data_IF_919751538470
#
_entry.id   IF_919751538470
#
_cell.length_a   1.000
_cell.length_b   1.000
_cell.length_c   1.000
_cell.angle_alpha   90.00
_cell.angle_beta   90.00
_cell.angle_gamma   90.00
#
_symmetry.space_group_name_H-M   'P 1'
#
loop_
_entity.id
_entity.type
_entity.pdbx_description
1 polymer ?
#
# COMPACT_ATOMS: atom_id res chain seq x y z
N UNK A 1 -31.55 -22.70 36.01
CA UNK A 1 -30.56 -21.51 36.61
C UNK A 1 -29.66 -21.59 35.69
N UNK A 2 -28.49 -19.85 34.78
CA UNK A 2 -28.43 -19.24 35.88
C UNK A 2 -27.12 -19.24 37.17
N UNK A 3 -25.88 -18.97 36.51
CA UNK A 3 -25.16 -18.43 36.15
C UNK A 3 -23.60 -18.83 35.34
N UNK A 4 -23.71 -18.25 34.14
CA UNK A 4 -23.16 -16.44 34.16
C UNK A 4 -21.98 -15.73 34.02
N UNK A 5 -21.10 -15.93 33.87
CA UNK A 5 -19.71 -15.09 33.82
C UNK A 5 -19.25 -15.21 32.41
N UNK A 6 -18.69 -13.79 31.95
CA UNK A 6 -18.64 -12.83 31.13
C UNK A 6 -17.28 -12.55 31.47
N UNK A 7 -16.25 -13.03 30.50
CA UNK A 7 -15.02 -12.44 30.85
C UNK A 7 -14.63 -10.98 29.72
N UNK A 8 -14.78 -9.96 30.05
CA UNK A 8 -14.56 -8.95 29.04
C UNK A 8 -12.72 -8.51 28.75
N UNK A 9 -12.39 -8.78 28.19
CA UNK A 9 -11.53 -8.22 27.59
C UNK A 9 -10.97 -7.08 27.61
N UNK A 10 -10.10 -6.08 28.57
CA UNK A 10 -9.63 -4.59 28.05
C UNK A 10 -8.46 -4.70 27.71
N UNK A 11 -8.21 -4.37 25.94
CA UNK A 11 -7.23 -3.74 25.52
C UNK A 11 -6.82 -2.34 26.41
N UNK A 12 -5.92 -2.43 26.94
CA UNK A 12 -5.22 -1.33 27.34
C UNK A 12 -4.08 -1.00 26.36
N UNK A 13 -4.39 0.10 25.37
CA UNK A 13 -3.58 1.02 24.30
C UNK A 13 -2.17 1.93 25.42
N UNK A 14 -1.32 1.62 25.46
CA UNK A 14 -0.51 2.46 25.32
C UNK A 14 0.33 3.17 24.59
N UNK A 15 0.00 4.63 24.76
CA UNK A 15 0.77 6.14 24.36
C UNK A 15 1.32 6.83 25.10
N UNK A 16 1.82 7.83 24.58
CA UNK A 16 2.72 8.67 25.21
C UNK A 16 4.39 8.51 25.13
N UNK A 17 5.72 9.12 24.43
CA UNK A 17 5.11 10.21 23.90
C UNK A 17 6.90 10.86 23.82
N UNK A 18 7.37 11.00 22.39
CA UNK A 18 8.99 11.56 22.35
C UNK A 18 8.43 13.22 22.60
N UNK A 19 9.44 13.48 23.14
CA UNK A 19 9.57 15.12 23.61
C UNK A 19 11.05 15.47 22.27
N UNK A 20 10.45 16.21 21.60
CA UNK A 20 12.03 16.95 20.86
C UNK A 20 11.85 18.34 22.11
N UNK A 21 13.58 18.00 21.79
CA UNK A 21 14.15 19.23 23.05
C UNK A 21 14.83 20.51 21.77
N UNK A 22 14.20 20.84 21.53
CA UNK A 22 15.23 22.03 20.43
C UNK A 22 16.01 23.24 21.45
N UNK A 23 17.01 22.96 21.48
CA UNK A 23 18.50 23.83 21.42
C UNK A 23 18.09 24.83 20.80
N UNK A 24 17.87 25.80 20.35
CA UNK A 24 18.36 27.44 19.85
C UNK A 24 19.26 27.77 20.58
N UNK A 25 20.50 28.40 19.81
CA UNK A 25 21.22 29.21 20.42
C UNK A 25 21.55 29.96 19.46
N UNK A 26 21.28 31.55 19.21
CA UNK A 26 21.17 32.10 18.32
C UNK A 26 22.81 33.27 18.52
N UNK A 27 23.62 33.72 17.84
CA UNK A 27 24.21 35.14 17.73
C UNK A 27 25.41 34.93 16.30
N UNK A 28 25.24 35.42 15.55
CA UNK A 28 25.96 37.49 15.34
C UNK A 28 27.04 37.53 15.90
N UNK A 29 28.02 38.40 15.36
CA UNK A 29 28.00 39.27 14.50
C UNK A 29 29.09 38.91 13.52
N UNK A 30 30.21 39.42 12.37
CA UNK A 30 29.72 40.78 11.67
C UNK A 30 30.53 40.13 9.88
N UNK A 31 30.43 40.01 8.83
CA UNK A 31 30.01 41.78 8.43
C UNK A 31 31.51 41.71 6.96
N UNK A 32 31.40 41.75 5.58
CA UNK A 32 31.70 42.80 4.47
C UNK A 32 31.66 42.67 3.48
N UNK A 33 31.37 43.34 3.13
CA UNK A 33 31.66 43.95 1.22
C UNK A 33 32.31 42.39 -0.14
N UNK A 34 31.59 42.52 -1.03
CA UNK A 34 31.42 44.21 -1.92
C UNK A 34 30.55 43.57 -3.23
N UNK A 35 29.32 44.46 -3.65
CA UNK A 35 29.53 45.10 -4.70
C UNK A 35 29.83 44.57 -6.40
N UNK A 36 28.79 44.03 -7.36
CA UNK A 36 29.01 44.61 -8.65
C UNK A 36 27.24 44.05 -8.73
N UNK A 37 27.14 45.42 -9.90
CA UNK A 37 25.64 45.13 -10.47
C UNK A 37 25.89 44.79 -11.84
N UNK A 38 25.27 44.20 -12.29
CA UNK A 38 25.22 44.23 -14.22
C UNK A 38 23.31 44.04 -14.47
N UNK A 39 22.87 45.21 -15.55
CA UNK A 39 21.26 44.64 -16.01
C UNK A 39 21.45 44.62 -17.36
N UNK A 40 20.59 43.71 -18.14
CA UNK A 40 20.46 43.52 -19.10
C UNK A 40 18.93 43.56 -19.30
N UNK A 41 18.24 44.67 -19.35
CA UNK A 41 16.75 44.18 -19.77
C UNK A 41 16.99 44.24 -21.52
N UNK A 42 15.96 43.34 -22.29
CA UNK A 42 15.50 44.07 -23.23
C UNK A 42 14.23 43.62 -23.86
N UNK A 43 13.39 44.35 -24.16
CA UNK A 43 12.08 43.97 -24.64
C UNK A 43 12.04 43.27 -26.30
N UNK A 44 11.10 42.52 -26.60
CA UNK A 44 10.39 42.24 -27.51
C UNK A 44 9.29 41.88 -27.38
N UNK A 45 8.35 43.26 -28.43
CA UNK A 45 6.84 43.08 -28.20
C UNK A 45 6.16 43.62 -29.43
N UNK A 46 5.91 42.71 -30.21
CA UNK A 46 4.77 42.39 -31.08
C UNK A 46 3.84 41.36 -31.04
N UNK A 47 2.25 41.61 -30.75
CA UNK A 47 1.49 41.94 -31.80
C UNK A 47 1.19 41.81 -33.05
N UNK A 48 0.15 41.58 -33.64
CA UNK A 48 -0.63 42.03 -34.43
C UNK A 48 -2.43 41.18 -34.36
N UNK A 49 -3.27 41.89 -34.80
CA UNK A 49 -4.51 42.10 -34.71
C UNK A 49 -5.69 41.17 -35.50
N UNK A 50 -6.85 40.86 -34.68
CA UNK A 50 -7.91 40.86 -35.80
C UNK A 50 -7.95 40.10 -37.22
N UNK A 51 -8.75 39.91 -37.67
CA UNK A 51 -10.13 39.66 -38.34
C UNK A 51 -11.29 38.60 -38.08
N UNK A 52 -12.26 39.16 -38.18
CA UNK A 52 -13.81 38.07 -38.15
C UNK A 52 -14.09 38.00 -39.86
N UNK A 53 -14.35 37.07 -40.13
CA UNK A 53 -15.24 37.29 -41.62
C UNK A 53 -16.55 35.72 -40.99
N UNK A 54 -17.83 35.74 -41.52
CA UNK A 54 -19.01 35.07 -41.11
C UNK A 54 -18.71 33.93 -42.79
N UNK A 55 -18.53 32.58 -42.27
CA UNK A 55 -19.25 32.12 -43.43
C UNK A 55 -19.61 30.72 -42.72
N UNK A 56 -21.31 30.51 -43.53
CA UNK A 56 -22.30 29.18 -42.72
C UNK A 56 -22.39 28.13 -43.72
N UNK A 57 -22.06 26.93 -43.24
CA UNK A 57 -21.67 26.01 -44.07
C UNK A 57 -22.69 24.78 -43.06
N UNK A 58 -23.49 24.55 -43.72
CA UNK A 58 -24.56 23.64 -42.53
C UNK A 58 -23.31 21.84 -42.75
N UNK A 59 -23.02 22.16 -41.79
CA UNK A 59 -22.50 20.42 -41.48
C UNK A 59 -23.39 19.79 -40.85
N UNK A 60 -24.24 18.56 -41.33
CA UNK A 60 -25.04 17.79 -40.81
C UNK A 60 -24.59 17.09 -39.59
N UNK A 61 -25.38 16.89 -38.60
CA UNK A 61 -24.99 16.57 -37.35
C UNK A 61 -25.34 14.83 -38.23
N UNK A 62 -24.22 13.92 -38.06
CA UNK A 62 -23.85 12.56 -38.32
C UNK A 62 -23.82 12.77 -36.53
N UNK A 63 -24.48 11.89 -35.82
CA UNK A 63 -24.20 11.59 -34.66
C UNK A 63 -24.40 10.41 -34.57
N UNK A 64 -23.08 10.06 -35.05
CA UNK A 64 -21.97 8.65 -34.80
C UNK A 64 -22.64 8.04 -33.29
N UNK A 65 -23.43 7.74 -33.44
CA UNK A 65 -23.92 6.42 -31.96
C UNK A 65 -22.29 5.45 -32.03
N UNK A 66 -21.71 5.69 -31.28
CA UNK A 66 -20.52 4.83 -30.50
C UNK A 66 -20.99 4.15 -29.42
N UNK A 67 -21.43 2.89 -29.71
CA UNK A 67 -21.71 1.58 -29.15
C UNK A 67 -20.93 1.93 -28.43
N UNK A 68 -20.72 1.94 -27.13
CA UNK A 68 -19.63 1.64 -26.02
C UNK A 68 -20.50 0.06 -26.28
N UNK A 69 -19.47 -0.79 -26.92
CA UNK A 69 -18.79 -2.06 -26.06
C UNK A 69 -18.86 -1.90 -24.93
N UNK A 70 -19.15 -2.31 -24.07
CA UNK A 70 -19.84 -2.61 -22.41
C UNK A 70 -18.28 -3.03 -22.24
N UNK A 71 -16.84 -2.41 -21.87
CA UNK A 71 -15.46 -2.85 -21.42
C UNK A 71 -15.90 -4.16 -20.75
N UNK A 72 -16.25 -5.28 -20.67
CA UNK A 72 -16.43 -6.28 -19.18
C UNK A 72 -14.92 -6.21 -19.02
N UNK A 73 -15.61 -5.83 -17.33
CA UNK A 73 -14.79 -6.11 -16.49
C UNK A 73 -14.08 -7.63 -16.33
N UNK A 74 -12.53 -8.42 -16.34
CA UNK A 74 -12.43 -9.37 -16.24
C UNK A 74 -12.16 -10.18 -15.25
N UNK A 75 -12.57 -9.02 -14.25
CA UNK A 75 -12.50 -9.52 -12.76
C UNK A 75 -14.09 -10.03 -12.06
N UNK A 76 -14.81 -9.65 -12.79
CA UNK A 76 -16.38 -9.73 -12.52
C UNK A 76 -16.49 -11.06 -11.59
N UNK A 77 -16.00 -12.16 -12.22
CA UNK A 77 -16.51 -13.08 -11.66
C UNK A 77 -15.62 -13.43 -9.64
N UNK A 78 -14.56 -13.05 -9.77
CA UNK A 78 -13.55 -12.57 -8.64
C UNK A 78 -14.32 -11.77 -7.83
N UNK A 79 -15.07 -10.63 -8.11
CA UNK A 79 -15.15 -10.22 -7.33
C UNK A 79 -16.66 -10.42 -6.69
N UNK A 80 -17.81 -11.15 -7.56
CA UNK A 80 -18.66 -11.38 -7.20
C UNK A 80 -18.73 -13.02 -5.99
N UNK A 81 -17.52 -13.58 -6.63
CA UNK A 81 -16.90 -14.75 -5.88
C UNK A 81 -16.78 -14.68 -4.31
N UNK A 82 -15.83 -13.35 -4.11
CA UNK A 82 -15.31 -12.66 -2.94
C UNK A 82 -16.09 -12.31 -2.58
N UNK A 83 -17.54 -11.48 -2.92
CA UNK A 83 -18.84 -10.97 -1.96
C UNK A 83 -19.37 -11.96 -1.73
N UNK A 84 -20.00 -13.03 -2.44
CA UNK A 84 -20.56 -14.59 -2.34
C UNK A 84 -19.85 -15.24 -0.56
N UNK A 85 -18.20 -15.12 -0.78
CA UNK A 85 -17.85 -15.44 0.45
C UNK A 85 -17.80 -14.87 1.50
N UNK A 86 -17.59 -13.41 1.33
CA UNK A 86 -17.83 -12.55 2.70
C UNK A 86 -19.70 -12.30 3.22
N UNK A 87 -20.83 -12.52 2.38
CA UNK A 87 -21.73 -12.89 2.81
C UNK A 87 -22.40 -14.33 3.41
N UNK A 88 -21.58 -15.42 2.66
CA UNK A 88 -22.24 -16.89 3.51
C UNK A 88 -20.51 -17.29 3.67
N UNK A 89 -19.70 -17.60 4.86
CA UNK A 89 -18.25 -17.60 5.15
C UNK A 89 -18.41 -18.83 5.39
N UNK A 90 -18.02 -19.71 4.49
CA UNK A 90 -17.43 -21.05 4.81
C UNK A 90 -15.83 -21.43 5.18
N UNK A 91 -15.21 -20.73 4.75
CA UNK A 91 -13.49 -20.89 4.97
C UNK A 91 -13.23 -19.18 5.36
N UNK A 92 -12.07 -19.14 6.11
CA UNK A 92 -11.23 -17.87 6.59
C UNK A 92 -10.75 -17.13 5.74
N UNK A 93 -10.21 -18.10 4.40
CA UNK A 93 -9.82 -17.50 3.26
C UNK A 93 -10.30 -17.57 1.80
N UNK A 94 -9.98 -16.87 1.03
CA UNK A 94 -10.90 -16.38 -0.12
C UNK A 94 -9.73 -16.71 -1.49
N UNK A 95 -10.00 -17.68 -2.35
CA UNK A 95 -8.48 -17.92 -3.02
C UNK A 95 -8.94 -17.72 -4.64
N UNK A 96 -9.82 -17.15 -5.11
CA UNK A 96 -10.54 -17.05 -6.26
C UNK A 96 -11.93 -18.04 -6.55
N UNK A 97 -12.39 -18.13 -7.70
CA UNK A 97 -13.39 -18.97 -8.13
C UNK A 97 -12.77 -20.38 -8.29
N UNK A 98 -14.03 -21.18 -8.16
CA UNK A 98 -13.52 -22.52 -8.59
C UNK A 98 -12.01 -23.09 -7.96
N UNK A 99 -11.62 -22.27 -6.75
CA UNK A 99 -10.50 -23.12 -6.24
C UNK A 99 -10.62 -23.98 -5.03
N UNK A 100 -10.16 -25.47 -5.25
CA UNK A 100 -10.19 -26.07 -3.91
C UNK A 100 -9.18 -26.19 -2.50
N UNK A 101 -10.26 -25.84 -1.50
CA UNK A 101 -9.42 -25.37 -0.02
C UNK A 101 -8.98 -26.14 0.21
N UNK A 102 -9.40 -27.11 0.27
CA UNK A 102 -8.76 -28.93 0.73
C UNK A 102 -7.24 -28.71 1.34
N UNK A 103 -6.77 -28.47 0.21
CA UNK A 103 -5.01 -28.32 0.57
C UNK A 103 -4.27 -26.69 0.85
N UNK A 104 -5.28 -26.22 1.31
CA UNK A 104 -4.53 -24.49 1.61
C UNK A 104 -3.41 -24.17 1.77
N UNK A 105 -2.25 -24.93 2.35
CA UNK A 105 -1.33 -24.82 3.12
C UNK A 105 -0.17 -24.70 1.20
N UNK A 106 -0.86 -25.17 0.13
CA UNK A 106 -0.22 -25.43 -1.11
C UNK A 106 -0.61 -23.85 -2.11
N UNK A 107 -1.83 -23.23 -1.73
CA UNK A 107 -2.68 -22.24 -2.53
C UNK A 107 -1.96 -20.85 -2.35
N UNK A 108 -1.08 -20.96 -1.69
CA UNK A 108 0.07 -19.36 -2.12
C UNK A 108 -1.05 -18.65 -0.78
N UNK A 109 -0.86 -17.05 -1.13
CA UNK A 109 -2.07 -16.24 -0.87
C UNK A 109 -3.58 -16.34 -1.11
N UNK A 110 -4.02 -16.20 0.50
CA UNK A 110 -5.87 -15.89 0.50
C UNK A 110 -6.03 -14.61 0.48
N UNK A 111 -7.26 -13.89 0.12
CA UNK A 111 -8.12 -12.79 0.51
C UNK A 111 -8.44 -13.09 2.17
N UNK A 112 -8.45 -12.34 3.17
CA UNK A 112 -9.57 -12.82 3.92
C UNK A 112 -10.74 -12.68 4.74
N UNK A 113 -11.66 -13.38 5.16
CA UNK A 113 -12.91 -13.65 4.94
C UNK A 113 -13.11 -13.24 6.25
N UNK A 114 -14.05 -12.17 6.83
CA UNK A 114 -14.64 -12.06 8.36
C UNK A 114 -15.77 -11.74 8.49
N UNK A 115 -16.69 -12.47 9.61
CA UNK A 115 -17.42 -12.23 9.74
C UNK A 115 -18.57 -10.97 9.96
N UNK A 116 -17.79 -9.89 10.47
CA UNK A 116 -18.02 -8.54 10.46
C UNK A 116 -18.18 -7.45 9.40
N UNK A 117 -17.73 -8.05 8.46
CA UNK A 117 -16.93 -7.37 6.90
C UNK A 117 -18.66 -7.30 6.16
N UNK A 118 -19.17 -5.78 5.69
CA UNK A 118 -20.57 -5.94 4.94
C UNK A 118 -20.58 -5.44 3.65
N UNK A 119 -19.17 -6.27 3.52
CA UNK A 119 -18.71 -5.50 2.02
C UNK A 119 -17.08 -4.55 1.60
N UNK A 120 -17.09 -4.31 0.64
CA UNK A 120 -15.54 -3.65 0.15
C UNK A 120 -15.18 -2.84 -0.30
N UNK A 121 -14.63 -1.80 -1.23
CA UNK A 121 -13.94 -1.28 -2.04
C UNK A 121 -13.31 -1.77 -2.68
N UNK A 122 -13.31 -1.69 -4.25
CA UNK A 122 -12.17 -1.97 -5.07
C UNK A 122 -11.87 -0.63 -6.27
N UNK A 123 -10.55 -0.93 -6.89
CA UNK A 123 -10.59 0.03 -8.33
C UNK A 123 -9.89 -0.80 -9.29
N UNK A 124 -9.98 -0.25 -10.53
CA UNK A 124 -8.92 -1.12 -11.71
C UNK A 124 -7.71 -0.25 -11.48
N UNK A 125 -6.80 -0.48 -11.77
CA UNK A 125 -5.73 0.17 -11.67
C UNK A 125 -3.95 -0.61 -12.52
N UNK A 126 -3.72 -0.41 -13.57
CA UNK A 126 -2.78 -1.09 -14.11
C UNK A 126 -1.36 -0.24 -13.17
N UNK A 127 -0.77 -1.42 -12.67
CA UNK A 127 0.16 -1.04 -11.39
C UNK A 127 1.71 -0.86 -12.32
N UNK A 128 2.04 -1.80 -13.12
CA UNK A 128 3.41 -2.09 -14.01
C UNK A 128 3.53 -0.85 -15.29
N UNK A 129 2.14 -0.63 -15.32
CA UNK A 129 2.10 0.02 -17.01
C UNK A 129 2.28 -0.58 -18.31
N UNK A 130 1.75 -2.12 -18.22
CA UNK A 130 1.92 -3.14 -19.41
C UNK A 130 0.04 -2.94 -19.94
N UNK A 131 -0.51 -2.23 -19.57
CA UNK A 131 -1.75 -2.03 -20.78
C UNK A 131 -2.89 -2.81 -19.70
N UNK A 132 -2.97 -3.65 -18.59
CA UNK A 132 -3.75 -4.69 -18.22
C UNK A 132 -3.92 -3.84 -16.91
N UNK A 133 -5.72 -3.77 -16.30
CA UNK A 133 -5.59 -3.19 -15.54
C UNK A 133 -5.07 -4.18 -13.77
N UNK A 134 -5.24 -4.21 -12.99
CA UNK A 134 -5.00 -4.88 -11.82
C UNK A 134 -6.23 -4.45 -10.72
N UNK A 135 -6.35 -5.79 -10.47
CA UNK A 135 -8.00 -5.25 -9.31
C UNK A 135 -7.32 -5.47 -7.75
N UNK A 136 -7.67 -3.46 -7.49
CA UNK A 136 -7.52 -3.13 -6.13
C UNK A 136 -8.36 -3.29 -5.15
N UNK A 137 -7.89 -4.08 -4.24
CA UNK A 137 -9.10 -3.87 -3.21
C UNK A 137 -9.14 -3.37 -1.92
N UNK A 138 -9.34 -2.85 -1.07
CA UNK A 138 -9.28 -1.24 -0.36
C UNK A 138 -9.94 -0.45 -0.36
N UNK A 139 -9.03 0.98 -0.12
CA UNK A 139 -9.55 2.11 -0.04
C UNK A 139 -9.05 3.44 0.11
N UNK A 140 -9.31 4.99 0.74
CA UNK A 140 -8.54 6.12 0.97
C UNK A 140 -8.98 6.29 1.91
N UNK A 141 -8.10 5.87 3.22
CA UNK A 141 -8.54 6.82 4.41
C UNK A 141 -7.84 7.90 4.86
N UNK A 142 -8.50 8.61 5.64
CA UNK A 142 -7.81 9.69 6.12
C UNK A 142 -7.74 9.99 7.60
N UNK A 143 -6.71 10.25 8.32
CA UNK A 143 -6.10 10.04 9.34
C UNK A 143 -6.47 11.25 10.34
N UNK A 144 -6.44 11.55 11.40
CA UNK A 144 -6.83 12.68 12.70
C UNK A 144 -5.87 13.82 12.10
N UNK A 145 -4.89 13.67 11.41
CA UNK A 145 -3.83 15.15 10.96
C UNK A 145 -4.19 15.27 9.72
N UNK A 146 -5.66 15.04 8.99
CA UNK A 146 -5.63 15.16 7.68
C UNK A 146 -4.75 14.45 6.53
N UNK A 147 -4.15 13.35 7.06
CA UNK A 147 -3.23 12.89 5.69
C UNK A 147 -4.11 11.82 5.37
N UNK A 148 -4.13 11.56 3.96
CA UNK A 148 -4.61 10.47 3.14
C UNK A 148 -3.45 9.15 3.10
N UNK A 149 -4.28 7.66 3.02
CA UNK A 149 -3.27 6.86 2.27
C UNK A 149 -4.06 5.78 2.02
N UNK A 150 -3.68 5.06 1.33
CA UNK A 150 -4.31 3.77 0.97
C UNK A 150 -3.96 2.54 1.33
N UNK A 151 -5.47 1.86 2.01
CA UNK A 151 -5.21 0.52 2.79
C UNK A 151 -5.58 -0.26 1.91
N UNK A 152 -5.02 -1.78 1.86
CA UNK A 152 -5.38 -2.41 1.06
C UNK A 152 -5.74 -4.00 1.83
N UNK A 153 -6.91 -4.39 1.11
CA UNK A 153 -7.14 -5.95 1.45
C UNK A 153 -6.58 -6.75 0.77
N UNK A 154 -6.22 -6.48 -0.75
CA UNK A 154 -5.65 -7.33 -1.20
C UNK A 154 -5.33 -6.86 -3.02
N UNK A 155 -4.84 -7.24 -3.48
CA UNK A 155 -4.43 -7.30 -5.20
C UNK A 155 -4.39 -8.44 -5.54
N UNK A 156 -5.27 -8.42 -6.97
CA UNK A 156 -5.10 -9.30 -7.94
C UNK A 156 -4.91 -9.16 -8.88
N UNK A 157 -4.37 -10.11 -9.64
CA UNK A 157 -3.55 -9.83 -11.40
C UNK A 157 -4.31 -11.08 -11.92
N UNK A 158 -4.25 -10.93 -13.55
CA UNK A 158 -4.57 -11.76 -13.86
C UNK A 158 -3.45 -13.02 -14.53
N UNK A 159 -3.63 -13.99 -14.61
CA UNK A 159 -2.66 -15.03 -15.11
C UNK A 159 -3.42 -16.45 -16.31
N UNK A 160 -2.68 -16.01 -16.99
CA UNK A 160 -3.22 -16.27 -18.44
C UNK A 160 -4.96 -16.07 -18.28
N UNK A 161 -5.84 -17.43 -18.32
CA UNK A 161 -7.11 -17.51 -18.27
C UNK A 161 -7.93 -17.55 -16.52
N UNK A 162 -6.85 -16.86 -15.64
CA UNK A 162 -6.98 -17.23 -14.50
C UNK A 162 -6.69 -16.37 -13.58
N UNK A 163 -7.11 -16.18 -11.96
CA UNK A 163 -6.81 -15.17 -11.28
C UNK A 163 -5.50 -15.68 -10.25
N UNK A 164 -4.26 -14.44 -10.08
CA UNK A 164 -3.42 -14.58 -9.02
C UNK A 164 -3.36 -13.77 -8.33
N UNK A 165 -3.64 -13.79 -6.84
CA UNK A 165 -3.67 -13.16 -5.56
C UNK A 165 -2.34 -12.39 -5.17
N UNK A 166 -1.84 -11.12 -5.61
CA UNK A 166 -0.57 -10.88 -5.83
C UNK A 166 -0.07 -10.28 -3.97
N UNK A 167 -0.92 -9.63 -3.46
CA UNK A 167 -0.80 -9.37 -2.10
C UNK A 167 -1.94 -9.67 -1.64
N UNK A 168 -2.09 -9.81 -0.01
CA UNK A 168 -3.56 -9.97 0.54
C UNK A 168 -2.92 -9.35 2.62
N UNK A 169 -4.02 -8.30 2.40
CA UNK A 169 -3.72 -7.99 3.81
C UNK A 169 -4.06 -8.85 5.10
N UNK A 170 -3.73 -8.71 6.03
CA UNK A 170 -4.42 -9.58 7.40
C UNK A 170 -4.85 -8.81 8.54
N UNK A 171 -5.45 -9.45 9.54
CA UNK A 171 -5.97 -8.41 10.75
C UNK A 171 -5.02 -7.98 11.77
N UNK A 172 -3.88 -8.68 11.37
CA UNK A 172 -2.76 -7.87 12.18
C UNK A 172 -0.99 -7.47 11.72
N UNK A 173 -1.66 -6.82 10.33
CA UNK A 173 -0.49 -5.58 9.41
C UNK A 173 -1.67 -4.95 9.30
N UNK A 174 -0.97 -3.67 8.69
CA UNK A 174 -1.34 -2.87 7.46
C UNK A 174 -0.72 -3.46 6.36
N UNK A 175 -1.49 -3.27 4.97
CA UNK A 175 -1.32 -3.20 3.87
C UNK A 175 -0.90 -1.80 3.18
N UNK A 176 -0.63 -0.95 2.67
CA UNK A 176 -0.35 0.10 1.85
C UNK A 176 -0.07 0.23 0.48
N UNK A 177 -0.93 1.04 -0.34
CA UNK A 177 -0.02 1.43 -1.61
C UNK A 177 0.34 2.86 -1.44
N UNK A 178 1.54 3.25 -1.95
CA UNK A 178 1.83 3.99 -1.50
C UNK A 178 2.83 4.84 -2.89
N UNK A 179 2.44 3.95 -3.94
CA UNK A 179 2.61 4.83 -5.39
C UNK A 179 3.58 4.12 -6.23
N UNK A 180 3.66 4.35 -7.73
CA UNK A 180 4.83 3.65 -8.40
C UNK A 180 5.20 2.34 -8.29
N UNK A 181 4.24 0.96 -7.81
CA UNK A 181 3.68 -0.19 -7.91
C UNK A 181 4.86 -0.49 -6.11
N UNK A 182 5.18 0.88 -5.43
CA UNK A 182 5.66 0.22 -3.69
C UNK A 182 4.42 0.13 -3.11
N UNK A 183 4.69 -0.83 -2.30
CA UNK A 183 3.67 -1.77 -1.34
C UNK A 183 4.62 -1.47 0.17
N UNK A 184 4.01 -1.07 1.02
CA UNK A 184 4.47 -1.16 2.65
C UNK A 184 3.43 -2.02 3.40
N UNK A 185 3.86 -2.87 3.96
CA UNK A 185 3.52 -3.85 4.89
C UNK A 185 4.06 -3.44 6.37
N UNK A 186 3.31 -3.78 7.42
CA UNK A 186 3.66 -3.30 8.34
C UNK A 186 2.86 -4.38 9.50
N UNK A 187 3.20 -5.34 10.59
CA UNK A 187 2.76 -6.17 11.36
C UNK A 187 3.14 -7.09 12.06
N UNK A 188 2.19 -7.91 12.96
CA UNK A 188 3.44 -9.00 14.03
C UNK A 188 3.39 -10.17 13.81
N UNK A 189 4.19 -10.45 12.89
CA UNK A 189 5.13 -11.58 12.35
C UNK A 189 5.09 -12.83 13.52
N UNK A 190 4.77 -12.39 15.09
CA UNK A 190 4.47 -13.71 16.37
C UNK A 190 4.37 -13.03 17.34
N UNK A 191 4.27 -13.57 17.94
CA UNK A 191 4.88 -13.31 19.39
C UNK A 191 5.23 -12.43 20.42
N UNK A 192 6.51 -12.73 19.92
CA UNK A 192 8.00 -11.83 19.73
C UNK A 192 8.73 -10.94 18.67
N UNK A 193 7.70 -11.07 17.71
CA UNK A 193 8.01 -10.91 16.27
C UNK A 193 7.08 -9.61 15.54
N UNK A 194 7.65 -8.83 15.22
CA UNK A 194 6.91 -7.61 14.76
C UNK A 194 7.99 -7.70 13.06
N UNK A 195 7.32 -7.33 11.71
CA UNK A 195 7.88 -7.14 10.74
C UNK A 195 7.29 -5.67 9.76
N UNK A 196 8.46 -5.06 9.53
CA UNK A 196 8.37 -4.12 8.53
C UNK A 196 8.83 -4.24 7.37
N UNK A 197 8.12 -4.04 6.11
CA UNK A 197 8.55 -4.42 4.78
C UNK A 197 8.21 -3.63 3.76
N UNK A 198 8.71 -2.77 2.81
CA UNK A 198 8.39 -2.64 1.55
C UNK A 198 8.99 -3.02 0.37
N UNK A 199 8.22 -3.76 -0.91
CA UNK A 199 8.11 -4.21 -1.95
C UNK A 199 7.85 -3.21 -2.97
N UNK A 200 8.00 -4.09 -4.43
CA UNK A 200 7.80 -3.18 -5.61
C UNK A 200 7.39 -4.48 -6.08
N UNK A 201 5.78 -4.41 -6.72
CA UNK A 201 5.27 -5.10 -7.80
C UNK A 201 5.98 -5.65 -9.05
N UNK A 202 6.29 -7.00 -9.03
CA UNK A 202 6.71 -7.35 -10.16
C UNK A 202 5.95 -7.66 -11.36
N UNK A 203 5.71 -7.14 -12.04
CA UNK A 203 4.47 -7.30 -13.31
C UNK A 203 4.63 -8.45 -14.14
N UNK A 204 6.24 -9.24 -14.50
CA UNK A 204 6.40 -10.04 -15.06
C UNK A 204 6.32 -11.54 -14.40
N UNK A 205 6.62 -11.43 -13.52
CA UNK A 205 5.83 -12.42 -12.33
C UNK A 205 4.86 -12.75 -11.69
N UNK A 206 4.09 -11.33 -11.50
CA UNK A 206 2.32 -11.14 -11.15
C UNK A 206 3.00 -11.32 -9.85
N UNK A 207 3.85 -10.79 -9.08
CA UNK A 207 4.16 -11.29 -7.48
C UNK A 207 4.72 -9.92 -6.98
N UNK A 208 4.89 -9.77 -5.50
CA UNK A 208 5.76 -8.60 -4.57
C UNK A 208 7.33 -9.01 -4.66
N UNK A 209 8.17 -8.46 -4.91
CA UNK A 209 9.40 -8.17 -4.73
C UNK A 209 10.12 -7.67 -3.54
N UNK A 210 10.32 -7.72 -2.69
CA UNK A 210 11.01 -7.23 -0.86
C UNK A 210 11.67 -6.56 -1.36
N UNK A 211 11.86 -5.18 -1.41
CA UNK A 211 12.80 -3.97 -1.99
C UNK A 211 14.09 -3.91 -0.35
N UNK A 212 13.32 -3.96 0.46
CA UNK A 212 13.70 -3.97 1.84
C UNK A 212 12.76 -4.46 3.40
N UNK A 213 13.33 -5.35 4.20
CA UNK A 213 12.59 -5.61 5.79
C UNK A 213 12.90 -5.62 6.41
N UNK A 214 12.73 -5.10 7.54
CA UNK A 214 13.15 -5.05 9.06
C UNK A 214 12.32 -6.19 9.89
N UNK A 215 13.02 -6.61 10.22
CA UNK A 215 12.50 -7.83 11.32
C UNK A 215 13.09 -7.53 12.92
N UNK A 216 12.03 -7.28 13.50
CA UNK A 216 11.88 -6.43 15.19
C UNK A 216 11.51 -7.22 16.08
N UNK A 217 12.62 -8.29 16.78
CA UNK A 217 12.58 -9.31 17.65
C UNK A 217 12.94 -8.87 18.87
N UNK A 218 11.44 -9.01 19.57
CA UNK A 218 11.50 -8.30 21.46
C UNK A 218 12.18 -9.68 22.75
N UNK A 219 13.42 -9.78 22.63
CA UNK A 219 14.49 -10.63 23.67
C UNK A 219 14.12 -10.03 24.86
N UNK A 220 13.64 -10.73 25.85
CA UNK A 220 14.00 -10.17 27.13
C UNK A 220 12.99 -11.50 28.18
N UNK A 221 12.37 -10.85 29.16
CA UNK A 221 11.68 -11.06 30.03
C UNK A 221 11.06 -9.80 30.37
N UNK A 222 9.68 -10.58 31.40
CA UNK A 222 8.73 -9.82 32.20
C UNK A 222 8.82 -8.59 32.94
N UNK A 223 10.23 -8.33 33.46
CA UNK A 223 10.72 -7.24 33.80
C UNK A 223 11.86 -5.98 32.79
N UNK A 224 12.65 -6.66 31.86
CA UNK A 224 12.67 -5.66 30.75
C UNK A 224 12.90 -6.96 29.50
N UNK A 225 12.78 -5.56 28.37
CA UNK A 225 12.63 -6.68 26.87
C UNK A 225 13.20 -5.63 26.18
N UNK A 226 14.21 -6.06 25.09
CA UNK A 226 14.96 -4.94 24.24
C UNK A 226 14.42 -5.66 23.00
N UNK A 227 14.60 -4.67 21.98
CA UNK A 227 14.09 -4.68 20.51
C UNK A 227 15.40 -4.84 20.03
N UNK A 228 16.25 -5.99 19.21
CA UNK A 228 16.37 -6.51 18.28
C UNK A 228 16.32 -6.27 17.18
N UNK A 229 17.30 -5.41 16.15
CA UNK A 229 16.87 -5.27 14.65
C UNK A 229 17.66 -6.23 13.75
N UNK A 230 17.18 -6.37 12.46
CA UNK A 230 17.78 -7.45 11.49
C UNK A 230 16.96 -7.16 9.96
N UNK A 231 18.09 -6.65 9.20
CA UNK A 231 17.81 -5.96 8.20
C UNK A 231 17.65 -7.12 6.51
N UNK A 232 17.00 -6.94 5.61
CA UNK A 232 17.23 -8.14 4.75
C UNK A 232 16.44 -7.82 3.28
N UNK A 233 16.48 -8.41 2.28
CA UNK A 233 16.53 -7.92 0.69
C UNK A 233 15.45 -9.43 0.56
N UNK A 234 15.35 -10.07 0.83
CA UNK A 234 14.81 -11.63 0.49
C UNK A 234 14.19 -12.42 2.00
N UNK A 235 13.06 -12.42 2.13
CA UNK A 235 11.94 -12.65 3.08
C UNK A 235 11.34 -13.60 2.93
N UNK A 236 11.43 -14.38 1.89
CA UNK A 236 10.59 -15.09 1.37
C UNK A 236 9.54 -16.72 2.18
N UNK A 237 10.36 -16.75 3.37
CA UNK A 237 9.72 -18.23 3.79
C UNK A 237 10.32 -18.14 5.64
N UNK A 238 10.50 -16.77 6.27
CA UNK A 238 11.19 -16.35 7.90
C UNK A 238 10.01 -16.33 8.80
N UNK A 239 10.40 -16.61 9.74
CA UNK A 239 10.96 -17.33 10.46
C UNK A 239 10.34 -18.82 11.48
N UNK A 240 10.68 -19.99 10.99
CA UNK A 240 9.55 -20.96 12.17
C UNK A 240 10.63 -21.80 12.43
N UNK A 241 12.18 -21.53 13.00
CA UNK A 241 13.01 -22.49 13.35
C UNK A 241 14.39 -21.38 14.14
N UNK A 242 14.72 -20.25 13.92
CA UNK A 242 15.77 -19.48 14.61
C UNK A 242 15.42 -18.05 14.43
N UNK A 243 16.22 -17.28 15.44
CA UNK A 243 15.77 -15.98 15.50
C UNK A 243 16.20 -15.15 14.32
N UNK A 244 15.99 -14.27 14.01
CA UNK A 244 16.34 -13.46 12.98
C UNK A 244 17.61 -12.38 13.63
N UNK A 245 17.72 -12.15 14.39
CA UNK A 245 19.16 -12.04 15.00
C UNK A 245 19.82 -13.02 15.10
N UNK A 246 21.41 -12.77 14.07
CA UNK A 246 22.38 -13.92 13.77
C UNK A 246 21.61 -14.80 12.41
N UNK A 247 20.43 -14.65 11.87
CA UNK A 247 20.80 -14.96 10.63
C UNK A 247 21.40 -14.75 9.80
N UNK A 248 22.60 -15.56 8.88
CA UNK A 248 23.47 -15.39 7.94
C UNK A 248 23.04 -14.80 6.80
N UNK A 249 21.59 -14.60 6.47
CA UNK A 249 21.04 -13.52 5.64
C UNK A 249 20.76 -11.85 5.71
N UNK A 250 20.83 -11.99 6.81
CA UNK A 250 20.30 -10.31 7.98
C UNK A 250 21.45 -9.68 7.28
N UNK A 251 21.54 -8.21 6.12
CA UNK A 251 22.79 -7.62 5.91
C UNK A 251 23.31 -6.71 6.62
N UNK A 252 22.66 -6.62 7.42
CA UNK A 252 23.23 -5.48 8.82
C UNK A 252 22.16 -5.79 10.11
N UNK A 253 22.40 -5.35 11.35
CA UNK A 253 21.70 -5.32 12.19
C UNK A 253 21.27 -4.15 12.95
N UNK A 254 20.91 -4.16 14.31
CA UNK A 254 20.51 -3.02 14.98
C UNK A 254 20.57 -1.77 14.37
N UNK A 255 20.71 -0.89 15.16
CA UNK A 255 20.15 0.71 14.43
C UNK A 255 20.74 0.66 13.09
N UNK A 256 22.05 0.07 12.44
CA UNK A 256 22.15 0.17 11.07
C UNK A 256 20.98 -0.41 10.10
N UNK A 257 20.17 -1.74 10.88
CA UNK A 257 19.31 -2.21 10.28
C UNK A 257 17.62 -0.99 10.50
N UNK A 258 17.92 -0.68 11.34
CA UNK A 258 16.79 0.74 11.53
C UNK A 258 17.22 1.55 10.22
N UNK A 259 18.56 2.14 10.11
CA UNK A 259 18.70 3.10 9.24
C UNK A 259 18.75 3.07 7.86
N UNK A 260 19.10 1.92 7.59
CA UNK A 260 18.56 1.19 5.71
C UNK A 260 17.30 0.81 5.91
N UNK A 261 16.86 0.84 6.82
CA UNK A 261 15.04 0.87 6.39
C UNK A 261 14.06 2.00 6.21
N UNK A 262 14.53 2.64 7.49
CA UNK A 262 14.07 3.95 7.13
C UNK A 262 14.42 4.81 5.69
N UNK A 263 15.23 4.69 5.02
CA UNK A 263 15.60 5.26 3.83
C UNK A 263 14.74 4.26 3.16
N UNK A 264 14.91 2.96 2.81
CA UNK A 264 14.16 2.04 1.84
C UNK A 264 12.56 2.48 1.94
N UNK A 265 11.82 3.01 3.28
CA UNK A 265 10.46 3.73 3.67
C UNK A 265 10.10 5.17 3.31
N UNK A 266 11.28 5.76 3.45
CA UNK A 266 11.69 7.19 2.52
C UNK A 266 11.57 7.29 1.26
N UNK A 267 11.95 6.05 0.70
CA UNK A 267 12.12 6.54 -0.94
C UNK A 267 10.24 5.53 -1.20
N UNK A 268 10.12 5.15 -0.37
CA UNK A 268 8.48 4.23 -0.97
C UNK A 268 7.64 5.70 -0.87
N UNK A 269 7.55 6.10 0.35
CA UNK A 269 6.62 7.42 0.82
C UNK A 269 6.96 8.55 -0.16
N UNK A 270 8.20 8.90 -0.97
CA UNK A 270 8.53 9.80 -1.46
C UNK A 270 7.53 9.67 -3.09
N UNK A 271 6.84 8.27 -3.62
CA UNK A 271 7.07 8.19 -4.51
C UNK A 271 5.37 9.03 -4.86
N UNK A 272 4.56 9.15 -6.23
CA UNK A 272 3.88 10.07 -6.64
C UNK A 272 2.25 8.60 -6.11
N UNK A 273 1.46 8.72 -5.34
CA UNK A 273 0.52 7.88 -4.95
C UNK A 273 -0.61 7.60 -5.69
N UNK A 274 -0.37 7.56 -6.98
CA UNK A 274 -1.86 7.29 -8.18
C UNK A 274 -3.33 7.29 -7.24
N UNK A 275 -3.48 6.36 -6.50
CA UNK A 275 -4.85 5.96 -5.80
C UNK A 275 -4.84 6.13 -4.92
N UNK A 276 -4.51 7.80 -4.33
CA UNK A 276 -5.31 8.65 -3.60
C UNK A 276 -6.29 9.29 -3.74
N UNK A 277 -6.56 9.55 -5.11
CA UNK A 277 -7.82 10.40 -6.01
C UNK A 277 -8.81 9.56 -6.65
N UNK A 278 -8.52 8.28 -6.90
CA UNK A 278 -8.64 7.32 -7.80
C UNK A 278 -10.50 6.83 -7.03
N UNK A 279 -10.96 6.92 -8.54
CA UNK A 279 -12.92 6.25 -8.67
C UNK A 279 -13.11 4.95 -7.61
N UNK A 280 -13.00 4.86 -6.44
CA UNK A 280 -13.42 3.43 -5.61
C UNK A 280 -14.92 2.94 -5.91
N UNK A 281 -14.87 1.63 -6.25
CA UNK A 281 -16.16 1.27 -6.36
C UNK A 281 -16.47 0.31 -5.18
N UNK A 282 -17.32 0.41 -4.52
CA UNK A 282 -18.19 0.30 -3.09
C UNK A 282 -19.16 -1.17 -3.53
N UNK A 283 -19.25 -2.58 -3.01
CA UNK A 283 -19.72 -3.74 -2.80
C UNK A 283 -20.26 -4.23 -1.48
N UNK A 284 -21.41 -4.04 -1.61
CA UNK A 284 -22.37 -4.13 -0.31
C UNK A 284 -22.45 -5.89 -0.47
N UNK A 285 -22.18 -6.54 0.81
CA UNK A 285 -22.47 -7.94 0.87
C UNK A 285 -23.52 -8.68 1.71
#
# INVERSE_FOLDING_TARGET
MKKGIVVKVLSAGLCVAVSVSMAACAKTEETRDTTEEETIETEIKKSIESSEETSSEETTETTEQTTEEDKINPYEEFIQGYKEAIANPTDTWYYGPGVDTSDYMNLGQGLIVVEIQNGFSYTLFDIDKDGVDELIIGGVYTNSNNVKFVYLTGVVALDGDGYKIVAAGWSRSSLEYVGEGYFVNSGSGGAALHYDEVSVYDGENKELTTVGALVTEYVGNAERTEAQYSYFTDVHDAYSASPAYGDSRALCFDQEAKDKYEKDLELAYSKNNELLDAQWIDVDC
#
